data_IF_676677125508
#
_entry.id   IF_676677125508
#
_cell.length_a   1.000
_cell.length_b   1.000
_cell.length_c   1.000
_cell.angle_alpha   90.00
_cell.angle_beta   90.00
_cell.angle_gamma   90.00
#
_symmetry.space_group_name_H-M   'P 1'
#
loop_
_entity.id
_entity.type
_entity.pdbx_description
1 polymer ?
#
# COMPACT_ATOMS: atom_id res chain seq x y z
N UNK A 1 9.82 7.55 -8.85
CA UNK A 1 8.94 6.47 -7.97
C UNK A 1 7.46 6.60 -8.47
N UNK A 2 7.26 5.23 -8.20
CA UNK A 2 5.71 4.99 -8.08
C UNK A 2 5.02 4.61 -7.10
N UNK A 3 3.74 5.60 -6.62
CA UNK A 3 2.62 5.72 -5.40
C UNK A 3 1.44 4.96 -5.82
N UNK A 4 1.47 3.76 -5.06
CA UNK A 4 0.01 3.13 -5.71
C UNK A 4 -1.15 3.81 -5.80
N UNK A 5 -1.44 4.70 -4.61
CA UNK A 5 -2.24 5.32 -3.85
C UNK A 5 -2.69 6.44 -4.88
N UNK A 6 -1.81 6.86 -5.56
CA UNK A 6 -1.99 7.73 -6.81
C UNK A 6 -2.23 7.42 -8.29
N UNK A 7 -2.16 6.23 -8.27
CA UNK A 7 -2.77 4.82 -9.68
C UNK A 7 -4.19 5.19 -10.34
N UNK A 8 -5.27 5.53 -9.52
CA UNK A 8 -6.24 5.32 -9.81
C UNK A 8 -7.45 5.99 -9.93
N UNK A 9 -6.66 7.30 -10.03
CA UNK A 9 -7.54 8.75 -10.53
C UNK A 9 -7.14 9.10 -12.18
N UNK A 10 -7.77 9.81 -12.92
CA UNK A 10 -7.54 9.76 -14.48
C UNK A 10 -7.72 8.77 -15.31
N UNK A 11 -6.41 8.46 -16.52
CA UNK A 11 -6.41 7.90 -17.51
C UNK A 11 -5.23 6.70 -17.30
N UNK A 12 -5.85 5.70 -18.33
CA UNK A 12 -4.64 4.82 -18.34
C UNK A 12 -3.40 5.16 -18.81
N UNK A 13 -2.69 6.38 -19.09
CA UNK A 13 -1.47 7.09 -19.05
C UNK A 13 -1.20 7.17 -17.58
N UNK A 14 -1.55 7.02 -16.57
CA UNK A 14 -0.99 7.68 -15.39
C UNK A 14 0.00 6.52 -14.69
N UNK A 15 1.50 7.40 -14.53
CA UNK A 15 2.51 6.16 -14.42
C UNK A 15 2.28 6.17 -13.07
N UNK A 16 1.63 5.74 -12.15
CA UNK A 16 1.83 5.32 -11.31
C UNK A 16 0.87 3.66 -11.22
N UNK A 17 0.20 3.69 -12.30
CA UNK A 17 0.10 2.34 -12.76
C UNK A 17 0.54 1.53 -13.22
N UNK A 18 0.77 -0.04 -12.70
CA UNK A 18 1.88 -0.79 -12.76
C UNK A 18 2.20 -1.21 -14.12
N UNK A 19 1.47 -1.24 -14.86
CA UNK A 19 1.59 -1.37 -16.48
C UNK A 19 2.38 -0.46 -16.99
N UNK A 20 2.25 1.37 -15.99
CA UNK A 20 3.38 1.85 -16.53
C UNK A 20 4.51 1.82 -15.68
N UNK A 21 4.81 1.01 -14.98
CA UNK A 21 6.08 1.25 -14.14
C UNK A 21 7.77 0.90 -15.17
N UNK A 22 8.62 1.17 -14.57
CA UNK A 22 9.92 1.25 -15.43
C UNK A 22 10.90 0.06 -14.28
N UNK A 23 11.93 -0.52 -14.83
CA UNK A 23 12.29 -1.49 -13.77
C UNK A 23 13.43 -0.72 -13.25
N UNK A 24 14.34 0.85 -13.37
CA UNK A 24 15.10 1.24 -12.70
C UNK A 24 13.83 2.55 -11.65
N UNK A 25 12.91 1.85 -11.08
CA UNK A 25 12.28 2.73 -9.83
C UNK A 25 11.56 1.98 -8.96
N UNK A 26 11.72 2.73 -7.86
CA UNK A 26 11.01 2.46 -6.46
C UNK A 26 9.35 2.27 -6.74
N UNK A 27 8.92 1.13 -6.31
CA UNK A 27 7.36 1.42 -5.96
C UNK A 27 6.49 1.32 -4.46
N UNK A 28 6.07 2.64 -4.20
CA UNK A 28 5.37 2.23 -2.91
C UNK A 28 3.89 2.25 -2.91
N UNK A 29 3.22 1.27 -2.07
CA UNK A 29 2.18 1.55 -1.64
C UNK A 29 1.88 2.74 -1.38
N UNK A 30 1.93 3.13 -0.35
CA UNK A 30 2.09 4.60 -0.13
C UNK A 30 3.09 5.30 0.66
N UNK A 31 3.63 6.76 0.84
CA UNK A 31 4.52 7.22 1.60
C UNK A 31 3.72 7.63 3.19
N UNK A 32 4.99 8.17 3.78
CA UNK A 32 4.47 8.79 5.10
C UNK A 32 3.79 9.65 5.12
N UNK A 33 3.43 11.13 3.82
CA UNK A 33 2.56 11.66 3.99
C UNK A 33 1.38 11.22 3.37
N UNK A 34 1.03 9.80 2.53
CA UNK A 34 -0.06 9.26 2.17
C UNK A 34 -0.73 8.60 3.78
N UNK A 35 -2.16 8.41 3.66
CA UNK A 35 -2.81 7.80 4.41
C UNK A 35 -2.24 6.03 4.20
N UNK A 36 -2.67 5.34 5.25
CA UNK A 36 -2.64 3.90 5.55
C UNK A 36 -3.60 3.16 4.12
N UNK A 37 -2.90 2.14 3.38
CA UNK A 37 -3.97 1.71 3.17
C UNK A 37 -5.17 1.65 3.01
N UNK A 38 -5.66 0.96 3.89
CA UNK A 38 -7.19 0.90 4.71
C UNK A 38 -7.76 2.44 4.70
N UNK A 39 -6.84 3.37 5.02
CA UNK A 39 -7.49 4.93 5.09
C UNK A 39 -7.91 5.18 3.95
N UNK A 40 -6.83 5.53 3.24
CA UNK A 40 -6.92 5.84 1.95
C UNK A 40 -7.96 4.82 0.93
N UNK A 41 -8.15 3.64 1.13
CA UNK A 41 -9.72 3.17 0.42
C UNK A 41 -10.73 3.32 1.10
N UNK A 42 -10.95 3.82 2.50
CA UNK A 42 -12.05 3.90 3.39
C UNK A 42 -12.50 5.73 2.59
N UNK A 43 -11.58 6.37 2.14
CA UNK A 43 -12.06 7.78 1.90
C UNK A 43 -12.41 7.89 0.66
N UNK A 44 -11.80 6.83 -0.48
CA UNK A 44 -11.51 6.87 -1.75
C UNK A 44 -12.59 7.45 -2.34
N UNK A 45 -13.19 8.54 -3.47
CA UNK A 45 -14.18 8.44 -4.17
C UNK A 45 -14.43 7.07 -4.66
N UNK A 46 -16.01 7.66 -4.75
CA UNK A 46 -16.53 6.18 -5.63
C UNK A 46 -16.11 5.99 -7.03
N UNK A 47 -15.72 6.87 -7.74
CA UNK A 47 -15.19 6.56 -9.41
C UNK A 47 -14.33 6.28 -9.24
N UNK A 48 -12.98 6.73 -7.95
CA UNK A 48 -11.56 5.97 -7.86
C UNK A 48 -11.86 4.49 -7.75
N UNK A 49 -12.84 4.08 -6.45
CA UNK A 49 -13.22 3.03 -5.61
C UNK A 49 -13.16 1.94 -7.34
N UNK A 50 -14.76 2.25 -8.02
CA UNK A 50 -14.81 1.22 -9.40
C UNK A 50 -13.45 1.14 -10.17
N UNK A 51 -12.62 2.60 -10.12
CA UNK A 51 -11.43 1.68 -11.23
C UNK A 51 -10.64 1.22 -10.43
N UNK A 52 -10.41 0.66 -8.98
CA UNK A 52 -9.51 0.26 -8.17
C UNK A 52 -10.14 -0.95 -8.16
N UNK A 53 -11.36 -1.75 -8.16
CA UNK A 53 -12.16 -2.94 -8.25
C UNK A 53 -11.81 -3.84 -9.50
N UNK A 54 -12.01 -2.67 -10.56
CA UNK A 54 -11.68 -3.25 -11.91
C UNK A 54 -10.08 -3.37 -12.37
N UNK A 55 -9.55 -2.70 -11.90
CA UNK A 55 -7.87 -3.00 -12.28
C UNK A 55 -7.33 -4.27 -11.40
N UNK A 56 -7.75 -4.05 -10.01
CA UNK A 56 -7.24 -4.87 -9.07
C UNK A 56 -8.46 -6.17 -9.22
N UNK A 57 -9.50 -6.54 -9.85
CA UNK A 57 -10.18 -7.64 -10.08
C UNK A 57 -10.26 -7.85 -8.44
N UNK A 58 -10.64 -7.29 -7.33
CA UNK A 58 -11.41 -7.38 -5.88
C UNK A 58 -12.29 -8.24 -6.01
N UNK A 59 -12.59 -8.53 -4.73
CA UNK A 59 -13.89 -9.07 -4.64
C UNK A 59 -14.00 -8.57 -2.68
N UNK A 60 -15.03 -8.92 -2.69
CA UNK A 60 -15.64 -8.37 -0.97
C UNK A 60 -15.00 -8.69 0.47
N UNK A 61 -14.23 -9.87 0.07
CA UNK A 61 -13.39 -10.71 0.96
C UNK A 61 -11.92 -10.16 1.12
N UNK A 62 -11.30 -9.57 -0.21
CA UNK A 62 -10.26 -9.02 -0.01
C UNK A 62 -9.91 -7.80 0.85
N UNK A 63 -8.33 -8.05 1.54
CA UNK A 63 -7.93 -7.36 2.04
C UNK A 63 -6.78 -6.21 1.20
N UNK A 64 -7.70 -4.97 1.66
CA UNK A 64 -6.97 -3.82 0.51
C UNK A 64 -5.35 -3.53 0.46
N UNK A 65 -5.13 -3.80 2.01
CA UNK A 65 -3.87 -3.25 2.15
C UNK A 65 -3.04 -4.34 1.76
N UNK A 66 -3.35 -5.80 1.67
CA UNK A 66 -2.75 -6.84 1.20
C UNK A 66 -2.43 -7.07 -0.51
N UNK A 67 -3.91 -6.64 -0.77
CA UNK A 67 -4.08 -6.46 -2.24
C UNK A 67 -2.91 -5.32 -2.93
N UNK A 68 -2.90 -4.15 -2.44
CA UNK A 68 -2.01 -3.44 -2.99
C UNK A 68 -0.57 -3.56 -2.71
N UNK A 69 -0.49 -4.03 -1.67
CA UNK A 69 1.25 -5.20 -0.88
C UNK A 69 1.57 -6.05 -2.47
N UNK A 70 0.64 -6.74 -2.57
CA UNK A 70 1.01 -7.68 -3.61
C UNK A 70 1.43 -6.76 -4.97
N UNK A 71 0.46 -5.91 -5.12
CA UNK A 71 0.94 -5.64 -6.28
C UNK A 71 2.08 -4.62 -6.53
N UNK A 72 2.39 -3.33 -5.50
CA UNK A 72 3.28 -2.89 -5.33
C UNK A 72 5.19 -4.40 -5.56
N UNK A 73 4.89 -5.82 -5.08
CA UNK A 73 5.93 -6.23 -4.99
C UNK A 73 5.95 -6.78 -6.35
N UNK A 74 4.89 -7.38 -6.74
CA UNK A 74 4.03 -7.72 -8.38
C UNK A 74 4.95 -6.72 -9.55
N UNK A 75 5.13 -5.42 -9.20
CA UNK A 75 5.38 -4.74 -10.57
C UNK A 75 6.73 -4.97 -10.59
N UNK A 76 7.29 -4.62 -12.30
CA UNK A 76 8.62 -4.44 -12.46
C UNK A 76 9.75 -3.65 -11.81
N UNK A 77 8.98 -2.76 -11.21
CA UNK A 77 9.97 -2.19 -10.66
C UNK A 77 11.03 -2.60 -9.36
N UNK A 78 12.80 -2.67 -9.96
CA UNK A 78 13.38 -3.08 -9.01
C UNK A 78 13.36 -3.17 -7.42
N UNK A 79 12.84 -2.20 -7.19
CA UNK A 79 12.82 -2.12 -5.77
C UNK A 79 11.05 -1.84 -4.98
N UNK A 80 10.38 -2.32 -4.06
CA UNK A 80 9.08 -2.58 -3.78
C UNK A 80 9.24 -1.83 -1.75
N UNK A 81 8.57 -1.10 -1.76
CA UNK A 81 8.28 -0.59 -0.38
C UNK A 81 7.21 -0.23 0.30
N UNK A 82 7.01 -0.73 1.88
CA UNK A 82 5.70 -0.77 2.12
C UNK A 82 5.96 -0.50 3.35
N UNK A 83 4.42 0.59 3.93
CA UNK A 83 4.91 1.18 5.61
C UNK A 83 4.42 -0.28 6.30
N UNK A 84 5.29 -0.10 7.21
CA UNK A 84 4.72 -1.18 8.53
C UNK A 84 2.74 -1.27 8.60
N UNK A 85 2.67 0.26 9.26
CA UNK A 85 0.74 0.37 8.64
C UNK A 85 0.07 -0.37 7.89
N UNK A 86 0.52 -0.97 6.71
CA UNK A 86 -0.30 -1.77 5.80
C UNK A 86 0.06 -3.20 6.42
N UNK A 87 0.98 -3.30 6.34
CA UNK A 87 1.52 -5.16 6.70
C UNK A 87 0.74 -4.93 8.12
N UNK A 88 0.03 -4.28 8.94
CA UNK A 88 -0.75 -4.25 10.10
C UNK A 88 -1.94 -4.50 9.63
N UNK A 89 -2.26 -3.82 8.20
CA UNK A 89 -3.75 -3.51 8.37
C UNK A 89 -4.37 -2.60 8.78
N UNK A 90 -3.79 -1.32 9.34
CA UNK A 90 -4.10 -0.30 10.28
C UNK A 90 -4.94 0.84 9.60
N UNK A 91 -5.66 1.33 10.19
CA UNK A 91 -6.51 2.68 8.96
C UNK A 91 -6.42 3.98 9.90
N UNK A 92 -6.46 4.99 9.29
CA UNK A 92 -6.34 6.61 9.71
C UNK A 92 -5.66 7.03 10.83
N UNK A 93 -6.11 6.55 11.55
CA UNK A 93 -5.62 6.14 13.14
C UNK A 93 -3.95 6.25 13.16
N UNK A 94 -3.47 5.27 11.84
CA UNK A 94 -1.95 4.91 12.20
C UNK A 94 -1.36 6.35 10.82
N UNK A 95 -2.00 6.52 10.07
CA UNK A 95 -1.17 7.64 9.72
C UNK A 95 0.03 8.38 10.11
N UNK A 96 1.17 8.62 9.23
CA UNK A 96 2.14 8.89 10.22
C UNK A 96 2.31 10.51 9.68
N UNK A 97 1.84 11.46 8.51
CA UNK A 97 1.90 13.07 8.97
C UNK A 97 0.85 12.89 7.66
N UNK A 98 0.14 13.94 7.82
CA UNK A 98 -0.90 14.80 7.25
C UNK A 98 -0.08 16.11 6.56
N UNK A 99 0.05 16.08 5.57
CA UNK A 99 0.86 17.35 5.01
C UNK A 99 0.22 18.44 5.09
N UNK A 100 0.73 19.81 5.40
CA UNK A 100 -0.02 21.61 5.92
C UNK A 100 -0.49 20.81 7.14
N UNK A 101 -0.52 20.43 8.13
CA UNK A 101 -0.94 20.17 9.33
C UNK A 101 0.04 20.37 10.57
N UNK A 102 -0.15 21.25 11.46
CA UNK A 102 1.01 22.01 12.55
C UNK A 102 1.01 20.84 13.65
N UNK A 103 0.02 19.62 13.85
CA UNK A 103 -0.18 18.83 14.95
C UNK A 103 -0.71 17.30 14.64
N UNK A 104 -0.04 16.17 15.44
CA UNK A 104 -0.78 15.08 15.65
C UNK A 104 -0.09 14.38 14.33
N UNK A 105 1.40 14.66 13.90
CA UNK A 105 1.82 14.06 12.89
C UNK A 105 3.13 13.18 13.71
N UNK A 106 3.85 12.37 13.66
CA UNK A 106 5.16 11.92 13.83
C UNK A 106 5.01 10.89 15.15
N UNK A 107 3.84 10.74 15.59
CA UNK A 107 3.56 10.18 17.28
C UNK A 107 3.06 8.66 16.57
N UNK A 108 2.76 8.18 15.41
CA UNK A 108 2.54 6.40 15.32
C UNK A 108 3.71 6.09 15.76
N UNK A 109 3.12 4.88 16.74
CA UNK A 109 4.12 3.86 17.02
C UNK A 109 3.30 2.39 16.69
N UNK A 110 4.33 1.34 16.71
CA UNK A 110 3.47 0.32 16.85
C UNK A 110 2.65 0.12 17.97
N UNK A 111 1.46 -0.51 18.17
CA UNK A 111 0.53 -0.58 19.41
C UNK A 111 1.47 -1.47 20.15
N UNK A 112 1.46 -1.22 21.90
CA UNK A 112 2.51 -1.79 22.94
C UNK A 112 1.52 -3.36 23.36
N UNK A 113 0.51 -3.86 22.52
CA UNK A 113 -0.19 -5.19 22.31
C UNK A 113 0.40 -6.02 21.10
N UNK A 114 1.64 -5.16 20.39
CA UNK A 114 1.80 -6.38 19.34
C UNK A 114 3.66 -6.73 19.74
N UNK A 115 3.67 -7.47 19.78
CA UNK A 115 5.30 -7.77 19.28
C UNK A 115 5.76 -8.65 17.89
N UNK A 116 6.54 -8.37 17.76
CA UNK A 116 7.54 -8.52 16.48
C UNK A 116 7.51 -10.43 16.16
N UNK A 117 7.27 -11.09 17.44
CA UNK A 117 7.52 -12.69 17.34
C UNK A 117 5.73 -13.46 16.88
N UNK A 118 5.21 -12.36 17.57
CA UNK A 118 3.49 -11.98 16.98
C UNK A 118 2.99 -11.79 15.65
N UNK A 119 4.09 -11.68 14.53
CA UNK A 119 3.89 -11.05 13.23
C UNK A 119 4.48 -12.42 12.37
N UNK A 120 4.54 -13.63 12.79
CA UNK A 120 4.61 -14.69 12.06
C UNK A 120 3.94 -14.92 10.50
N UNK A 121 2.44 -14.95 10.87
CA UNK A 121 1.44 -14.94 10.13
C UNK A 121 1.83 -14.28 8.93
N UNK A 122 1.64 -12.55 9.13
CA UNK A 122 2.50 -11.26 8.22
C UNK A 122 3.88 -11.35 7.70
N UNK A 123 4.73 -11.83 8.10
CA UNK A 123 6.17 -11.92 7.87
C UNK A 123 5.89 -13.73 6.86
N UNK A 124 5.07 -14.53 7.06
CA UNK A 124 5.05 -15.67 5.71
C UNK A 124 4.25 -15.39 5.05
N UNK A 125 3.06 -14.56 5.03
CA UNK A 125 2.74 -13.86 4.02
C UNK A 125 3.22 -13.31 3.11
N UNK A 126 3.86 -12.00 3.32
CA UNK A 126 4.97 -11.19 2.59
C UNK A 126 5.84 -12.01 2.26
N UNK A 127 6.58 -13.28 2.70
CA UNK A 127 7.85 -14.19 2.73
C UNK A 127 6.66 -14.45 0.98
N UNK A 128 6.11 -15.25 1.43
CA UNK A 128 5.37 -16.35 -0.12
C UNK A 128 5.46 -15.26 -1.42
N UNK A 129 4.77 -13.54 -1.05
CA UNK A 129 4.43 -12.75 -2.46
C UNK A 129 6.38 -12.82 -2.84
N UNK A 130 7.23 -12.42 -1.79
CA UNK A 130 8.33 -12.04 -2.39
C UNK A 130 8.99 -13.46 -2.94
N UNK A 131 8.82 -14.72 -2.89
CA UNK A 131 9.24 -15.84 -3.48
C UNK A 131 8.34 -15.77 -4.53
N UNK A 132 7.11 -15.52 -4.95
CA UNK A 132 5.97 -15.94 -6.25
C UNK A 132 6.89 -14.63 -7.06
N UNK A 133 7.23 -13.76 -6.86
CA UNK A 133 7.39 -12.36 -7.71
C UNK A 133 9.12 -12.53 -7.57
N UNK A 134 9.82 -13.08 -7.34
CA UNK A 134 11.23 -12.88 -7.51
C UNK A 134 11.93 -11.94 -6.61
N UNK A 135 12.05 -11.63 -5.44
CA UNK A 135 12.24 -10.76 -4.76
C UNK A 135 12.95 -11.41 -3.24
N UNK A 136 13.53 -12.24 -3.61
CA UNK A 136 14.63 -12.76 -2.53
C UNK A 136 15.84 -13.26 -2.93
#
# INVERSE_FOLDING_TARGET
MAVLQFAFGGDADNPHLPHNHEQDQVVYTGTHDNDTARGWWENLKQEEKSNVLEYLLLTDDDDISWKLIQVAVSSVAQTAVVPMQDILGLGSSARMNIPATQFGNWNWRIPSSLDFDGLEQEAKKLRNMLLMYGRI
#
